data_IF_953370356328
#
_entry.id   IF_953370356328
#
_cell.length_a   1.000
_cell.length_b   1.000
_cell.length_c   1.000
_cell.angle_alpha   90.00
_cell.angle_beta   90.00
_cell.angle_gamma   90.00
#
_symmetry.space_group_name_H-M   'P 1'
#
loop_
_entity.id
_entity.type
_entity.pdbx_description
1 polymer ?
#
# COMPACT_ATOMS: atom_id res chain seq x y z
N UNK A 1 11.94 20.81 -28.31
CA UNK A 1 10.70 21.49 -28.22
C UNK A 1 9.05 20.71 -26.92
N UNK A 2 8.78 22.19 -26.70
CA UNK A 2 8.11 22.14 -25.33
C UNK A 2 6.51 21.28 -25.99
N UNK A 3 6.07 21.57 -26.91
CA UNK A 3 4.74 21.55 -27.76
C UNK A 3 5.18 19.56 -28.25
N UNK A 4 6.44 19.12 -28.77
CA UNK A 4 6.36 18.15 -29.09
C UNK A 4 6.65 17.19 -27.98
N UNK A 5 7.04 17.65 -26.66
CA UNK A 5 6.89 16.60 -25.43
C UNK A 5 5.58 16.69 -24.46
N UNK A 6 4.99 17.82 -24.70
CA UNK A 6 3.75 17.99 -24.61
C UNK A 6 2.41 17.03 -25.13
N UNK A 7 2.94 16.85 -26.26
CA UNK A 7 1.75 16.10 -27.42
C UNK A 7 2.80 14.49 -27.30
N UNK A 8 3.82 14.14 -27.01
CA UNK A 8 4.28 12.93 -26.30
C UNK A 8 3.68 12.34 -25.31
N UNK A 9 3.76 13.07 -23.98
CA UNK A 9 2.87 12.65 -23.16
C UNK A 9 1.84 12.88 -23.28
N UNK A 10 1.01 13.13 -23.85
CA UNK A 10 -0.45 13.20 -23.94
C UNK A 10 -0.96 11.82 -24.52
N UNK A 11 -0.10 11.81 -25.85
CA UNK A 11 -0.21 10.39 -26.28
C UNK A 11 -0.15 9.16 -25.34
N UNK A 12 1.06 9.43 -24.58
CA UNK A 12 1.37 8.45 -23.74
C UNK A 12 0.60 8.20 -22.50
N UNK A 13 -0.18 9.14 -22.27
CA UNK A 13 -1.64 9.55 -20.98
C UNK A 13 -2.67 8.43 -21.90
N UNK A 14 -3.32 9.21 -23.08
CA UNK A 14 -4.32 8.63 -23.60
C UNK A 14 -4.16 7.06 -24.04
N UNK A 15 -3.08 6.40 -24.18
CA UNK A 15 -2.54 5.32 -24.32
C UNK A 15 -2.29 4.11 -23.25
N UNK A 16 -2.66 4.83 -21.79
CA UNK A 16 -2.33 4.46 -20.35
C UNK A 16 -3.90 4.13 -20.42
N UNK A 17 -4.59 5.35 -20.49
CA UNK A 17 -6.08 5.59 -19.73
C UNK A 17 -6.88 4.57 -21.27
N UNK A 18 -6.36 4.27 -22.18
CA UNK A 18 -7.22 3.68 -23.04
C UNK A 18 -6.96 1.66 -22.51
N UNK A 19 -5.73 1.97 -21.79
CA UNK A 19 -5.88 0.32 -21.09
C UNK A 19 -6.52 -0.60 -20.01
N UNK A 20 -7.16 0.81 -19.27
CA UNK A 20 -7.80 0.61 -18.30
C UNK A 20 -9.38 0.82 -18.69
N UNK A 21 -10.37 -0.30 -19.10
CA UNK A 21 -11.47 -0.10 -19.18
C UNK A 21 -12.36 -0.10 -18.14
N UNK A 22 -12.67 0.94 -17.42
CA UNK A 22 -13.57 1.25 -16.55
C UNK A 22 -13.30 1.88 -15.66
N UNK A 23 -12.29 2.88 -15.16
CA UNK A 23 -11.15 3.70 -14.06
C UNK A 23 -12.65 3.69 -13.10
N UNK A 24 -14.02 4.09 -13.68
CA UNK A 24 -14.69 4.62 -12.45
C UNK A 24 -14.97 3.85 -11.60
N UNK A 25 -14.90 2.49 -11.95
CA UNK A 25 -15.52 1.67 -10.63
C UNK A 25 -14.47 0.99 -9.86
N UNK A 26 -13.03 1.14 -10.51
CA UNK A 26 -11.99 1.01 -9.38
C UNK A 26 -11.64 1.89 -8.39
N UNK A 27 -11.91 3.05 -8.74
CA UNK A 27 -11.98 4.29 -8.01
C UNK A 27 -12.94 3.90 -7.05
N UNK A 28 -14.35 3.50 -7.06
CA UNK A 28 -15.45 3.13 -6.03
C UNK A 28 -14.71 1.96 -5.27
N UNK A 29 -14.04 1.00 -5.52
CA UNK A 29 -14.21 -0.14 -5.00
C UNK A 29 -12.69 0.18 -3.80
N UNK A 30 -11.93 0.83 -4.41
CA UNK A 30 -10.78 1.28 -3.60
C UNK A 30 -10.87 2.36 -2.28
N UNK A 31 -11.84 3.26 -2.30
CA UNK A 31 -12.82 4.09 -1.26
C UNK A 31 -13.62 2.91 -0.37
N UNK A 32 -14.18 2.12 -0.62
CA UNK A 32 -14.97 1.01 0.24
C UNK A 32 -14.03 0.28 0.63
N UNK A 33 -12.99 0.24 0.48
CA UNK A 33 -11.77 -0.74 0.61
C UNK A 33 -10.87 0.09 1.58
N UNK A 34 -10.61 1.23 2.12
CA UNK A 34 -10.10 2.06 2.98
C UNK A 34 -10.83 1.95 4.38
N UNK A 35 -12.49 2.06 4.87
CA UNK A 35 -13.04 1.54 5.59
C UNK A 35 -12.96 0.27 6.37
N UNK A 36 -12.46 -0.58 5.40
CA UNK A 36 -12.78 -2.07 5.71
C UNK A 36 -11.38 -2.63 6.04
N UNK A 37 -10.03 -2.05 5.77
CA UNK A 37 -8.75 -2.05 6.04
C UNK A 37 -8.74 -1.39 7.29
N UNK A 38 -9.14 -0.34 7.80
CA UNK A 38 -8.97 0.18 8.78
C UNK A 38 -9.92 -0.47 9.73
N UNK A 39 -10.69 -1.15 10.30
CA UNK A 39 -11.57 -1.60 10.89
C UNK A 39 -11.17 -3.10 11.14
N UNK A 40 -10.40 -3.95 9.93
CA UNK A 40 -9.32 -5.34 10.21
C UNK A 40 -8.73 -4.69 10.66
N UNK A 41 -7.75 -3.66 10.75
CA UNK A 41 -6.84 -3.28 11.24
C UNK A 41 -6.79 -3.46 12.82
N UNK A 42 -7.65 -2.69 13.13
CA UNK A 42 -8.39 -1.79 14.83
C UNK A 42 -8.15 -2.95 15.53
N UNK A 43 -8.94 -4.35 14.70
CA UNK A 43 -9.54 -5.52 15.11
C UNK A 43 -8.44 -6.03 15.51
N UNK A 44 -7.54 -6.34 14.33
CA UNK A 44 -6.35 -7.62 14.59
C UNK A 44 -5.55 -6.91 15.52
N UNK A 45 -4.99 -5.63 15.80
CA UNK A 45 -4.42 -4.74 16.63
C UNK A 45 -5.10 -5.30 18.38
N UNK A 46 -6.28 -4.67 18.41
CA UNK A 46 -7.12 -4.61 19.85
C UNK A 46 -6.72 -6.48 20.27
N UNK A 47 -6.87 -7.12 19.28
CA UNK A 47 -7.10 -8.75 19.67
C UNK A 47 -5.74 -9.12 20.43
N UNK A 48 -4.55 -8.51 19.22
CA UNK A 48 -3.16 -9.23 19.33
C UNK A 48 -2.37 -8.32 20.64
N UNK A 49 -3.10 -7.05 21.17
CA UNK A 49 -2.05 -6.55 21.99
C UNK A 49 -2.76 -6.87 23.98
N UNK A 50 -3.73 -8.19 23.56
CA UNK A 50 -3.97 -8.77 24.90
C UNK A 50 -3.25 -9.90 24.80
N UNK A 51 -1.81 -10.64 23.94
CA UNK A 51 -1.01 -11.36 23.85
C UNK A 51 0.00 -10.52 24.47
N UNK A 52 0.89 -11.42 25.48
CA UNK A 52 2.62 -11.38 26.09
C UNK A 52 2.92 -10.38 24.73
N UNK A 53 4.09 -9.32 25.06
CA UNK A 53 4.74 -8.32 24.25
C UNK A 53 5.49 -8.50 23.40
N UNK A 54 5.84 -9.77 23.89
CA UNK A 54 6.95 -10.78 23.29
C UNK A 54 5.93 -11.05 21.41
N UNK A 55 5.19 -11.33 21.77
CA UNK A 55 4.01 -12.47 20.53
C UNK A 55 3.40 -11.08 19.97
N UNK A 56 2.82 -10.43 20.85
CA UNK A 56 1.90 -9.15 20.38
C UNK A 56 2.58 -8.67 19.26
N UNK A 57 3.47 -7.94 19.11
CA UNK A 57 4.44 -6.83 18.18
C UNK A 57 4.98 -7.45 17.19
N UNK A 58 5.43 -8.75 16.96
CA UNK A 58 5.50 -9.58 15.50
C UNK A 58 4.02 -9.65 14.90
N UNK A 59 3.16 -10.29 15.85
CA UNK A 59 1.76 -10.71 15.23
C UNK A 59 0.94 -9.08 14.45
N UNK A 60 1.16 -8.30 15.24
CA UNK A 60 0.20 -7.08 14.82
C UNK A 60 1.00 -6.64 13.45
N UNK A 61 2.08 -6.44 13.57
CA UNK A 61 3.05 -6.53 12.26
C UNK A 61 2.53 -7.42 10.83
N UNK A 62 2.63 -8.26 11.31
CA UNK A 62 2.39 -9.33 10.39
C UNK A 62 0.70 -9.53 9.86
N UNK A 63 0.39 -9.21 10.54
CA UNK A 63 -1.42 -8.81 10.74
C UNK A 63 -1.26 -7.78 9.52
N UNK A 64 -1.07 -6.33 9.94
CA UNK A 64 -1.34 -5.39 9.07
C UNK A 64 -0.43 -5.08 7.66
N UNK A 65 0.72 -5.98 7.66
CA UNK A 65 1.36 -6.29 6.50
C UNK A 65 -0.01 -7.25 5.53
N UNK A 66 -0.61 -8.26 6.09
CA UNK A 66 -1.31 -9.25 5.13
C UNK A 66 -2.56 -8.60 4.77
N UNK A 67 -3.01 -7.67 5.74
CA UNK A 67 -4.41 -7.00 5.63
C UNK A 67 -4.29 -6.17 4.30
N UNK A 68 -3.04 -5.32 4.15
CA UNK A 68 -2.84 -3.81 3.26
C UNK A 68 -2.23 -4.82 2.22
N UNK A 69 -1.53 -5.73 2.15
CA UNK A 69 -1.08 -6.47 0.86
C UNK A 69 -2.28 -7.07 0.31
N UNK A 70 -3.32 -7.73 0.95
CA UNK A 70 -4.63 -8.67 0.68
C UNK A 70 -5.48 -7.17 -0.25
N UNK A 71 -5.71 -6.30 0.81
CA UNK A 71 -6.82 -5.25 0.02
C UNK A 71 -6.38 -4.44 -1.07
N UNK A 72 -4.72 -4.45 -0.93
CA UNK A 72 -4.00 -3.37 -2.56
C UNK A 72 -4.33 -5.07 -3.39
N UNK A 73 -3.91 -6.48 -3.59
CA UNK A 73 -3.64 -7.71 -4.28
C UNK A 73 -5.21 -7.91 -4.76
N UNK A 74 -6.29 -8.08 -3.71
CA UNK A 74 -7.04 -8.72 -4.50
C UNK A 74 -8.37 -7.71 -5.57
N UNK A 75 -8.24 -6.17 -5.16
CA UNK A 75 -8.81 -5.38 -6.27
C UNK A 75 -8.11 -5.63 -7.46
N UNK A 76 -6.87 -6.12 -7.79
CA UNK A 76 -6.06 -5.85 -8.67
C UNK A 76 -6.27 -7.27 -9.67
N UNK A 77 -6.21 -7.86 -8.57
CA UNK A 77 -6.45 -9.91 -8.97
C UNK A 77 -7.65 -9.51 -10.08
N UNK A 78 -8.62 -8.97 -9.35
CA UNK A 78 -10.32 -9.28 -9.91
C UNK A 78 -9.93 -8.08 -10.84
N UNK A 79 -9.24 -7.36 -11.12
CA UNK A 79 -9.43 -6.37 -12.66
C UNK A 79 -8.80 -7.51 -13.72
N UNK A 80 -7.34 -7.80 -13.45
CA UNK A 80 -7.09 -8.83 -14.23
C UNK A 80 -7.70 -10.03 -14.60
N UNK A 81 -8.76 -10.40 -13.81
CA UNK A 81 -9.38 -11.65 -14.24
C UNK A 81 -10.59 -11.25 -14.86
N UNK A 82 -11.73 -10.09 -14.64
CA UNK A 82 -12.49 -10.03 -15.81
C UNK A 82 -12.16 -8.65 -16.91
N UNK A 83 -10.72 -8.89 -16.92
CA UNK A 83 -10.33 -8.24 -18.51
C UNK A 83 -10.21 -6.59 -18.42
N UNK A 84 -10.13 -5.79 -17.08
CA UNK A 84 -10.23 -5.04 -16.98
C UNK A 84 -9.09 -4.44 -16.99
N UNK A 85 -8.30 -4.61 -17.14
CA UNK A 85 -6.95 -4.51 -17.72
C UNK A 85 -5.88 -5.54 -18.43
N UNK A 86 -5.08 -5.44 -19.33
CA UNK A 86 -4.62 -5.77 -20.35
C UNK A 86 -3.41 -6.66 -19.27
N UNK A 87 -2.99 -7.36 -20.20
CA UNK A 87 -2.20 -8.29 -19.37
C UNK A 87 -0.62 -8.30 -19.78
N UNK A 88 -0.45 -6.79 -19.48
CA UNK A 88 1.03 -6.27 -20.08
C UNK A 88 1.88 -5.54 -18.93
N UNK A 89 2.99 -6.14 -19.21
CA UNK A 89 4.34 -6.07 -18.02
C UNK A 89 3.93 -3.98 -17.98
N UNK A 90 3.35 -3.67 -19.11
CA UNK A 90 3.41 -1.87 -18.48
C UNK A 90 2.23 -1.73 -17.72
N UNK A 91 1.20 -2.20 -18.30
CA UNK A 91 0.13 -2.37 -17.07
C UNK A 91 0.36 -2.80 -15.92
N UNK A 92 0.38 -3.67 -15.65
CA UNK A 92 0.60 -4.31 -13.99
C UNK A 92 1.88 -3.28 -13.57
N UNK A 93 2.40 -2.80 -14.34
CA UNK A 93 3.38 -1.92 -13.33
C UNK A 93 2.44 -0.74 -13.09
N UNK A 94 1.53 -0.09 -14.13
CA UNK A 94 1.00 1.28 -13.76
C UNK A 94 -0.02 1.04 -12.84
N UNK A 95 -0.82 -0.21 -13.12
CA UNK A 95 -2.04 -0.58 -12.21
C UNK A 95 -1.33 -0.87 -10.85
N UNK A 96 -0.04 -1.53 -10.61
CA UNK A 96 0.14 -1.84 -9.31
C UNK A 96 1.00 -0.34 -8.65
N UNK A 97 1.52 0.82 -8.86
CA UNK A 97 2.03 1.77 -8.75
C UNK A 97 0.67 2.73 -8.24
N UNK A 98 -0.02 2.90 -9.36
CA UNK A 98 -1.29 3.48 -8.66
C UNK A 98 -2.40 3.10 -7.72
N UNK A 99 -1.94 1.61 -7.17
CA UNK A 99 -2.79 0.98 -6.29
C UNK A 99 -2.06 1.11 -4.59
N UNK A 100 -0.93 1.11 -5.04
CA UNK A 100 0.45 1.30 -4.21
C UNK A 100 0.44 2.83 -3.41
N UNK A 101 0.14 4.04 -4.19
CA UNK A 101 0.17 5.57 -4.08
C UNK A 101 -1.48 5.50 -3.38
N UNK A 102 -2.28 4.74 -3.81
CA UNK A 102 -3.59 4.96 -3.26
C UNK A 102 -3.97 4.85 -1.68
N UNK A 103 -3.57 3.51 -1.34
CA UNK A 103 -3.28 2.87 -0.72
C UNK A 103 -2.23 3.80 1.12
N UNK A 104 -1.19 4.11 0.24
CA UNK A 104 0.04 4.78 0.75
C UNK A 104 -1.06 6.52 1.81
N UNK A 105 -1.88 6.83 0.61
CA UNK A 105 -2.41 7.93 1.16
C UNK A 105 -3.73 7.95 2.01
N UNK A 106 -4.17 6.15 1.88
CA UNK A 106 -5.07 5.57 2.96
C UNK A 106 -4.75 5.41 4.18
N UNK A 107 -3.95 5.11 3.96
CA UNK A 107 -3.36 4.25 5.52
C UNK A 107 -2.67 6.01 7.05
N UNK A 108 -1.91 6.98 5.40
CA UNK A 108 -1.77 8.35 6.27
C UNK A 108 -2.87 9.11 6.75
N UNK A 109 -4.13 9.13 5.90
CA UNK A 109 -5.23 9.67 6.49
C UNK A 109 -5.91 8.97 7.43
N UNK A 110 -5.73 7.45 7.38
CA UNK A 110 -6.51 6.78 9.00
C UNK A 110 -5.37 7.09 9.80
N UNK A 111 -3.79 7.38 9.85
CA UNK A 111 -3.36 7.40 10.93
C UNK A 111 -3.47 9.10 11.31
N UNK A 112 -3.76 9.85 10.64
CA UNK A 112 -4.32 11.48 11.08
C UNK A 112 -5.73 11.17 11.70
N UNK A 113 -6.48 10.36 10.99
CA UNK A 113 -7.74 10.45 12.20
C UNK A 113 -7.84 9.64 13.56
N UNK A 114 -6.56 8.60 13.25
CA UNK A 114 -6.25 8.88 14.36
C UNK A 114 -5.55 9.19 15.80
N UNK A 115 -4.95 10.08 14.91
CA UNK A 115 -4.24 11.17 15.94
C UNK A 115 -5.03 12.21 16.29
N UNK A 116 -6.08 12.53 16.01
CA UNK A 116 -6.90 13.22 16.16
C UNK A 116 -8.46 12.98 16.62
N UNK A 117 -8.66 11.88 16.37
CA UNK A 117 -10.07 11.07 17.19
C UNK A 117 -9.63 10.57 18.86
N UNK A 118 -8.07 10.13 18.57
CA UNK A 118 -8.00 8.86 19.80
C UNK A 118 -6.72 9.75 20.43
N UNK A 119 -6.83 11.02 21.47
CA UNK A 119 -5.36 11.34 22.15
C UNK A 119 -5.17 10.18 22.91
N UNK A 120 -3.70 10.34 22.96
CA UNK A 120 -3.09 9.27 23.72
C UNK A 120 -2.84 7.93 23.33
N UNK A 121 -3.02 7.24 22.01
CA UNK A 121 -2.76 6.18 21.64
C UNK A 121 -0.81 5.90 21.32
N UNK A 122 -0.26 5.43 22.14
CA UNK A 122 0.79 5.40 22.11
C UNK A 122 1.33 4.82 20.95
N UNK A 123 0.65 4.05 20.02
CA UNK A 123 1.41 3.72 18.79
C UNK A 123 1.12 4.12 17.68
N UNK A 124 -0.06 5.38 18.07
CA UNK A 124 -0.09 6.43 16.89
C UNK A 124 0.79 7.51 16.92
N UNK A 125 1.56 7.74 18.40
CA UNK A 125 2.65 8.28 18.71
C UNK A 125 4.05 8.03 18.41
N UNK A 126 4.19 6.89 18.46
CA UNK A 126 5.43 6.32 17.98
C UNK A 126 5.28 6.33 16.72
N UNK A 127 4.33 6.00 15.60
CA UNK A 127 4.62 6.27 14.22
C UNK A 127 4.52 7.46 13.62
N UNK A 128 4.49 8.65 14.28
CA UNK A 128 4.68 10.15 14.02
C UNK A 128 5.56 10.55 14.15
N UNK A 129 6.17 10.62 15.91
CA UNK A 129 7.00 10.97 16.70
C UNK A 129 8.28 10.56 15.96
N UNK A 130 8.93 9.73 15.20
CA UNK A 130 9.69 9.34 14.78
C UNK A 130 10.27 9.82 13.07
N UNK A 131 9.64 10.60 12.94
CA UNK A 131 9.80 11.42 11.79
C UNK A 131 9.33 12.47 12.08
N UNK A 132 8.68 13.38 13.72
CA UNK A 132 8.83 14.61 13.44
C UNK A 132 10.16 15.15 14.52
N UNK A 133 10.41 14.12 15.56
CA UNK A 133 11.72 14.21 15.88
C UNK A 133 13.21 14.57 14.94
N UNK A 134 12.97 13.89 14.03
CA UNK A 134 14.56 14.17 12.65
C UNK A 134 14.36 15.60 12.62
N UNK A 135 15.97 16.10 12.99
CA UNK A 135 15.86 17.67 12.27
C UNK A 135 17.20 17.52 11.14
N UNK A 136 17.47 16.08 10.69
CA UNK A 136 17.42 16.29 9.06
C UNK A 136 16.61 15.55 8.08
N UNK A 137 16.80 16.85 7.42
CA UNK A 137 15.74 17.14 6.04
C UNK A 137 15.81 15.58 5.03
N UNK A 138 16.78 14.97 5.63
CA UNK A 138 17.03 13.72 4.21
C UNK A 138 16.12 12.29 5.01
N UNK A 139 16.52 12.46 6.45
CA UNK A 139 15.84 11.55 6.89
C UNK A 139 14.44 11.59 7.25
N UNK A 140 13.79 12.51 7.31
CA UNK A 140 12.49 12.85 6.82
C UNK A 140 11.89 12.91 5.78
N UNK A 141 12.99 12.96 4.95
CA UNK A 141 12.21 12.50 3.23
C UNK A 141 12.13 11.43 3.19
N UNK A 142 13.24 10.77 3.88
CA UNK A 142 13.21 9.14 4.14
C UNK A 142 11.96 8.26 4.84
N UNK A 143 12.10 8.98 5.75
CA UNK A 143 10.79 8.30 6.57
C UNK A 143 9.40 8.20 6.12
N UNK A 144 9.38 9.84 5.15
CA UNK A 144 7.91 9.94 4.72
C UNK A 144 7.87 9.14 3.85
N UNK A 145 8.54 8.89 2.76
CA UNK A 145 8.78 8.60 1.32
C UNK A 145 9.03 7.20 1.10
N UNK A 146 10.27 6.45 2.19
CA UNK A 146 9.95 5.03 2.04
C UNK A 146 8.70 3.98 2.40
N UNK A 147 7.80 4.46 2.74
CA UNK A 147 6.57 3.91 3.10
C UNK A 147 5.67 3.95 1.25
N UNK A 148 5.78 5.04 0.84
CA UNK A 148 5.58 5.35 -0.37
C UNK A 148 6.24 4.36 -1.46
N UNK A 149 7.10 4.17 -1.13
CA UNK A 149 8.06 3.41 -2.25
C UNK A 149 7.75 2.06 -1.90
N UNK A 150 7.71 1.41 -0.44
CA UNK A 150 7.33 0.59 -0.36
C UNK A 150 6.11 0.08 -0.77
N UNK A 151 4.45 0.26 -0.92
CA UNK A 151 3.36 0.32 -1.01
C UNK A 151 3.37 0.28 -2.51
N UNK A 152 3.88 0.74 -3.30
CA UNK A 152 4.42 0.75 -4.71
C UNK A 152 5.08 -0.20 -5.58
N UNK A 153 5.82 -0.87 -4.52
CA UNK A 153 6.70 -2.05 -5.02
C UNK A 153 5.77 -2.99 -5.09
N UNK A 154 5.31 -3.06 -3.48
CA UNK A 154 4.70 -4.35 -3.18
C UNK A 154 3.24 -4.97 -3.84
N UNK A 155 2.55 -3.65 -4.48
CA UNK A 155 1.50 -3.57 -5.05
C UNK A 155 1.60 -4.38 -6.48
N UNK A 156 2.76 -3.68 -7.45
CA UNK A 156 3.49 -3.84 -8.61
C UNK A 156 3.96 -5.35 -8.50
N UNK A 157 4.26 -6.19 -7.14
CA UNK A 157 4.89 -7.12 -7.40
C UNK A 157 3.40 -7.93 -7.75
N UNK A 158 2.41 -7.86 -6.86
CA UNK A 158 0.96 -8.34 -6.57
C UNK A 158 0.68 -8.03 -8.04
N UNK A 159 0.67 -7.12 -8.76
CA UNK A 159 -0.16 -6.75 -10.08
C UNK A 159 0.78 -7.81 -11.29
N UNK A 160 2.14 -7.60 -11.36
CA UNK A 160 3.07 -8.98 -12.23
C UNK A 160 2.47 -10.37 -11.79
N UNK A 161 2.28 -10.50 -10.35
CA UNK A 161 1.75 -11.78 -10.31
C UNK A 161 0.13 -11.80 -11.18
N UNK A 162 -0.59 -11.17 -11.07
CA UNK A 162 -2.03 -11.20 -11.24
C UNK A 162 -2.30 -11.07 -12.82
N UNK A 163 -1.32 -10.47 -13.52
CA UNK A 163 -1.56 -10.86 -14.91
C UNK A 163 -0.80 -11.92 -15.63
N UNK A 164 -0.15 -12.71 -14.59
CA UNK A 164 0.28 -13.82 -15.15
C UNK A 164 -0.55 -15.64 -14.51
N UNK A 165 -1.58 -15.05 -13.98
CA UNK A 165 -2.51 -16.00 -13.39
C UNK A 165 -2.82 -16.02 -12.21
N UNK A 166 -3.71 -17.49 -11.43
CA UNK A 166 -3.90 -17.26 -10.01
C UNK A 166 -2.59 -17.58 -8.93
N UNK A 167 -1.57 -18.72 -9.82
CA UNK A 167 -0.89 -19.28 -8.86
C UNK A 167 0.16 -18.02 -9.09
N UNK A 168 0.51 -17.27 -9.69
CA UNK A 168 1.60 -16.25 -9.86
C UNK A 168 1.19 -15.25 -9.44
N UNK A 169 -0.41 -14.94 -9.24
CA UNK A 169 -0.49 -13.72 -8.09
C UNK A 169 -0.26 -13.98 -6.49
N UNK A 170 -0.50 -15.01 -6.36
CA UNK A 170 -0.64 -15.82 -5.06
C UNK A 170 1.02 -15.77 -4.63
N UNK A 171 2.00 -15.92 -5.60
CA UNK A 171 3.21 -16.05 -5.30
C UNK A 171 3.78 -14.23 -5.33
N UNK A 172 3.11 -13.58 -6.01
CA UNK A 172 3.51 -12.41 -6.00
C UNK A 172 2.85 -11.11 -4.94
N UNK A 173 1.98 -11.88 -4.15
CA UNK A 173 1.42 -11.37 -3.13
C UNK A 173 2.08 -12.10 -1.81
N UNK A 174 2.29 -13.32 -1.95
CA UNK A 174 3.23 -13.63 -0.48
C UNK A 174 4.31 -12.94 -0.70
N UNK A 175 4.92 -12.82 -1.81
CA UNK A 175 6.39 -11.89 -1.82
C UNK A 175 6.32 -10.23 -1.31
N UNK A 176 5.08 -9.86 -1.71
CA UNK A 176 4.64 -8.56 -1.32
C UNK A 176 4.30 -8.68 0.18
N UNK A 177 3.65 -9.08 0.67
CA UNK A 177 3.80 -9.36 2.19
C UNK A 177 5.12 -9.67 3.10
N UNK A 178 6.04 -10.66 2.51
CA UNK A 178 7.30 -10.50 3.16
C UNK A 178 8.00 -9.44 3.09
N UNK A 179 7.95 -8.08 1.75
CA UNK A 179 8.86 -7.58 2.14
C UNK A 179 8.60 -6.54 2.68
N UNK A 180 6.99 -6.39 2.88
CA UNK A 180 5.87 -5.44 3.77
C UNK A 180 6.64 -5.55 5.10
N UNK A 181 6.73 -7.09 5.70
CA UNK A 181 6.60 -7.37 6.93
C UNK A 181 8.33 -6.92 7.16
N UNK A 182 9.04 -7.28 6.28
CA UNK A 182 10.82 -6.86 6.31
C UNK A 182 11.21 -5.59 6.98
N UNK A 183 10.41 -4.21 5.71
CA UNK A 183 10.20 -3.10 6.33
C UNK A 183 9.78 -3.05 7.90
N UNK A 184 8.89 -3.52 8.24
CA UNK A 184 7.78 -3.19 9.58
C UNK A 184 8.82 -3.08 10.55
N UNK A 185 9.73 -4.53 10.45
CA UNK A 185 10.55 -4.82 11.15
C UNK A 185 11.63 -4.32 11.24
N UNK A 186 12.07 -3.88 9.97
CA UNK A 186 13.31 -2.96 10.09
C UNK A 186 13.28 -1.72 10.90
N UNK A 187 12.07 -0.71 10.49
CA UNK A 187 11.32 0.15 10.93
C UNK A 187 11.45 -0.34 12.51
N UNK A 188 11.10 -0.79 13.27
CA UNK A 188 10.95 -0.98 14.59
C UNK A 188 12.06 -1.22 15.01
N UNK A 189 12.94 -2.69 15.14
CA UNK A 189 14.53 -2.56 15.49
C UNK A 189 14.86 -1.29 15.39
N UNK A 190 14.60 -0.29 14.91
CA UNK A 190 15.60 0.68 15.29
C UNK A 190 15.51 2.11 15.83
N UNK A 191 14.19 1.33 16.61
CA UNK A 191 13.17 2.33 17.38
C UNK A 191 13.26 2.09 18.78
N UNK A 192 13.95 0.84 18.98
CA UNK A 192 13.74 -0.01 20.64
C UNK A 192 15.34 0.04 20.07
#
# INVERSE_FOLDING_TARGET
DLFTQRAIHRKALDALAGRIHRPRSVAGVVVLLVPFVFIAELLAVTMLFALPVALSIPLVFASIAVIEELAKGLPIYAGFVHDRYERTLSTSVVVGAAAGVRVFFAAKLTLAVQLVGLPGSRVADAAFQTGLGATDPIVIALLAFAPLGLHVLTSTLSALGASRGRSMFLVGLAAAVLVHLAYNVAVVSRLV
#
